data_IF_798063667679
#
_entry.id   IF_798063667679
#
_cell.length_a   1.000
_cell.length_b   1.000
_cell.length_c   1.000
_cell.angle_alpha   90.00
_cell.angle_beta   90.00
_cell.angle_gamma   90.00
#
_symmetry.space_group_name_H-M   'P 1'
#
loop_
_entity.id
_entity.type
_entity.pdbx_description
1 polymer ?
#
# COMPACT_ATOMS: atom_id res chain seq x y z
N UNK A 1 30.97 88.60 -1.91
CA UNK A 1 31.48 88.18 -3.31
C UNK A 1 31.33 86.67 -3.07
N UNK A 2 30.19 86.32 -3.96
CA UNK A 2 29.69 85.15 -4.91
C UNK A 2 30.88 84.32 -5.06
N UNK A 3 30.47 82.77 -4.68
CA UNK A 3 31.02 82.22 -6.15
C UNK A 3 30.12 80.96 -5.84
N UNK A 4 28.80 80.67 -7.14
CA UNK A 4 28.44 79.27 -7.12
C UNK A 4 28.77 78.40 -7.83
N UNK A 5 29.15 77.03 -7.39
CA UNK A 5 29.52 75.62 -7.74
C UNK A 5 28.50 74.80 -7.80
N UNK A 6 28.01 74.38 -8.87
CA UNK A 6 26.97 73.72 -9.47
C UNK A 6 27.61 71.97 -9.40
N UNK A 7 26.76 71.46 -8.38
CA UNK A 7 27.10 70.27 -8.35
C UNK A 7 25.82 68.95 -8.89
N UNK A 8 26.42 68.36 -10.01
CA UNK A 8 25.85 67.97 -10.88
C UNK A 8 25.42 66.07 -10.61
N UNK A 9 24.17 66.09 -11.10
CA UNK A 9 23.17 65.03 -10.13
C UNK A 9 23.50 63.77 -11.65
N UNK A 10 24.76 62.84 -11.02
CA UNK A 10 25.10 62.03 -12.00
C UNK A 10 23.63 60.53 -11.66
N UNK A 11 22.76 60.01 -12.23
CA UNK A 11 22.12 59.24 -12.37
C UNK A 11 22.75 57.69 -12.61
N UNK A 12 22.86 57.01 -11.54
CA UNK A 12 23.82 55.36 -11.94
C UNK A 12 22.06 54.50 -11.80
N UNK A 13 22.09 54.46 -13.58
CA UNK A 13 20.99 52.91 -13.86
C UNK A 13 21.88 51.85 -13.19
N UNK A 14 21.48 51.37 -12.01
CA UNK A 14 21.70 49.65 -11.74
C UNK A 14 20.69 48.55 -12.54
N UNK A 15 21.55 48.40 -13.17
CA UNK A 15 20.75 47.21 -14.40
C UNK A 15 20.70 46.09 -13.34
N UNK A 16 19.60 45.89 -12.68
CA UNK A 16 19.62 44.37 -12.00
C UNK A 16 19.06 43.02 -13.25
N UNK A 17 20.13 41.95 -13.42
CA UNK A 17 19.93 41.04 -13.84
C UNK A 17 19.18 40.40 -13.09
N UNK A 18 18.38 39.66 -13.29
CA UNK A 18 17.19 39.12 -13.04
C UNK A 18 17.91 37.39 -13.64
N UNK A 19 18.48 36.81 -13.26
CA UNK A 19 19.09 35.59 -13.05
C UNK A 19 17.58 34.47 -12.83
N UNK A 20 17.08 34.27 -14.21
CA UNK A 20 15.87 33.32 -14.05
C UNK A 20 17.04 31.72 -13.55
N UNK A 21 16.56 31.15 -12.12
CA UNK A 21 16.88 30.14 -11.93
C UNK A 21 15.74 29.01 -12.67
N UNK A 22 16.54 28.63 -13.41
CA UNK A 22 15.76 27.21 -14.17
C UNK A 22 16.01 26.12 -13.14
N UNK A 23 15.31 25.68 -12.37
CA UNK A 23 15.12 24.78 -11.11
C UNK A 23 15.26 23.29 -12.23
N UNK A 24 16.40 22.69 -12.33
CA UNK A 24 16.19 21.35 -13.50
C UNK A 24 14.93 20.33 -12.50
N UNK A 25 14.14 20.22 -12.89
CA UNK A 25 13.18 19.15 -11.92
C UNK A 25 14.50 18.07 -12.05
N UNK A 26 14.96 17.55 -10.84
CA UNK A 26 15.39 16.39 -10.69
C UNK A 26 14.77 15.18 -11.46
N UNK A 27 14.99 14.62 -12.42
CA UNK A 27 13.64 13.61 -13.36
C UNK A 27 13.09 12.60 -12.49
N UNK A 28 12.62 12.64 -11.79
CA UNK A 28 11.43 11.67 -10.88
C UNK A 28 11.54 10.13 -11.88
N UNK A 29 12.56 9.25 -11.24
CA UNK A 29 12.78 8.09 -11.77
C UNK A 29 11.26 7.80 -11.76
N UNK A 30 10.71 6.96 -12.81
CA UNK A 30 9.64 6.10 -12.99
C UNK A 30 9.47 5.19 -11.85
N UNK A 31 8.21 5.28 -11.17
CA UNK A 31 7.96 4.36 -10.13
C UNK A 31 7.60 3.02 -10.67
N UNK A 32 8.14 2.21 -9.75
CA UNK A 32 8.21 0.99 -10.45
C UNK A 32 6.46 0.29 -10.49
N UNK A 33 6.31 -0.27 -11.23
CA UNK A 33 4.81 -1.08 -11.29
C UNK A 33 4.74 -1.92 -10.61
N UNK A 34 3.90 -2.17 -9.51
CA UNK A 34 3.06 -2.88 -8.65
C UNK A 34 3.07 -4.45 -9.40
N UNK A 35 3.80 -5.34 -9.72
CA UNK A 35 3.50 -6.79 -10.22
C UNK A 35 2.30 -7.23 -9.87
N UNK A 36 1.18 -7.51 -10.97
CA UNK A 36 -0.04 -8.25 -11.37
C UNK A 36 0.56 -9.65 -10.19
N UNK A 37 -0.75 -10.32 -9.83
CA UNK A 37 -0.69 -11.61 -8.95
C UNK A 37 -1.67 -12.10 -9.39
N UNK A 38 -1.91 -13.92 -8.70
CA UNK A 38 -3.06 -14.38 -8.83
C UNK A 38 -4.24 -14.13 -7.70
N UNK A 39 -5.39 -14.31 -8.00
CA UNK A 39 -6.21 -14.09 -6.42
C UNK A 39 -6.39 -14.88 -5.66
N UNK A 40 -5.94 -16.78 -5.92
CA UNK A 40 -5.94 -17.70 -5.52
C UNK A 40 -7.03 -18.03 -4.53
N UNK A 41 -6.88 -19.54 -4.80
CA UNK A 41 -8.57 -20.07 -4.23
C UNK A 41 -9.25 -19.54 -2.78
N UNK A 42 -8.66 -18.29 -2.50
CA UNK A 42 -9.41 -18.47 -0.90
C UNK A 42 -10.34 -16.53 -0.92
N UNK A 43 -10.03 -16.36 -2.17
CA UNK A 43 -11.06 -15.26 -2.18
C UNK A 43 -12.44 -15.24 -1.94
N UNK A 44 -12.95 -14.72 -1.03
CA UNK A 44 -14.51 -14.71 -0.50
C UNK A 44 -15.55 -15.31 -1.22
N UNK A 45 -16.23 -16.53 -1.15
CA UNK A 45 -17.17 -16.49 -2.33
C UNK A 45 -18.50 -16.28 -1.52
N UNK A 46 -18.13 -16.15 -0.56
CA UNK A 46 -19.86 -14.61 0.51
C UNK A 46 -18.87 -13.97 1.31
N UNK A 47 -19.01 -12.11 1.05
CA UNK A 47 -18.44 -11.66 1.79
C UNK A 47 -19.04 -11.62 3.21
N UNK A 48 -18.23 -11.37 4.34
CA UNK A 48 -18.79 -11.51 5.74
C UNK A 48 -19.62 -10.04 6.06
N UNK A 49 -20.74 -9.91 6.66
CA UNK A 49 -21.56 -9.42 6.88
C UNK A 49 -20.50 -8.21 7.41
N UNK A 50 -19.67 -8.39 8.17
CA UNK A 50 -18.60 -6.88 8.36
C UNK A 50 -17.57 -7.00 7.58
N UNK A 51 -17.33 -6.27 6.43
CA UNK A 51 -16.12 -6.58 5.42
C UNK A 51 -15.60 -4.63 5.40
N UNK A 52 -15.39 -4.14 6.58
CA UNK A 52 -15.07 -2.67 6.54
C UNK A 52 -13.39 -3.23 6.86
N UNK A 53 -12.67 -1.92 7.07
CA UNK A 53 -11.15 -2.13 7.27
C UNK A 53 -10.57 -2.71 8.82
N UNK A 54 -11.28 -2.52 9.53
CA UNK A 54 -10.94 -3.04 10.73
C UNK A 54 -11.34 -5.10 11.04
N UNK A 55 -10.21 -5.72 10.16
CA UNK A 55 -10.38 -6.96 10.16
C UNK A 55 -10.21 -7.48 11.65
N UNK A 56 -9.66 -6.76 12.55
CA UNK A 56 -9.46 -7.31 14.02
C UNK A 56 -10.44 -7.46 14.96
N UNK A 57 -11.72 -6.54 14.50
CA UNK A 57 -13.19 -6.77 15.53
C UNK A 57 -14.02 -7.27 14.55
N UNK A 58 -15.05 -7.96 14.94
CA UNK A 58 -16.25 -8.26 14.00
C UNK A 58 -17.16 -7.39 14.96
N UNK A 59 -18.20 -6.95 14.15
CA UNK A 59 -19.24 -6.50 14.93
C UNK A 59 -20.52 -7.06 16.00
N UNK A 60 -20.25 -6.93 16.98
CA UNK A 60 -21.23 -8.38 17.67
C UNK A 60 -20.49 -9.52 18.83
N UNK A 61 -19.16 -9.39 18.28
CA UNK A 61 -17.95 -10.01 18.90
C UNK A 61 -17.43 -9.21 20.14
N UNK A 62 -17.14 -10.04 21.08
CA UNK A 62 -16.26 -8.86 22.58
C UNK A 62 -15.04 -9.70 22.59
N UNK A 63 -14.60 -11.04 21.77
CA UNK A 63 -13.12 -10.91 21.51
C UNK A 63 -12.74 -10.38 19.72
N UNK A 64 -11.22 -10.21 20.05
CA UNK A 64 -10.31 -9.53 19.46
C UNK A 64 -10.04 -10.55 18.76
N UNK A 65 -9.33 -10.37 17.20
CA UNK A 65 -8.46 -11.17 16.79
C UNK A 65 -7.58 -12.06 17.42
N UNK A 66 -7.11 -12.96 17.21
CA UNK A 66 -5.72 -13.88 17.85
C UNK A 66 -4.42 -13.12 16.98
N UNK A 67 -3.23 -13.06 17.18
CA UNK A 67 -2.42 -12.82 16.27
C UNK A 67 -2.10 -11.66 16.87
N UNK A 68 -0.44 -10.81 16.31
CA UNK A 68 -0.20 -9.58 16.41
C UNK A 68 -1.16 -8.90 15.39
N UNK A 69 -1.49 -7.19 15.85
CA UNK A 69 -2.35 -6.55 15.20
C UNK A 69 -1.22 -5.65 14.47
N UNK A 70 -1.53 -5.60 13.16
CA UNK A 70 -0.89 -4.58 12.01
C UNK A 70 -1.29 -3.51 11.42
N UNK A 71 -1.37 -2.26 11.47
CA UNK A 71 -1.67 -1.55 10.76
C UNK A 71 -1.11 -1.97 9.00
N UNK A 72 -1.50 -1.82 8.28
CA UNK A 72 -1.02 -1.72 6.60
C UNK A 72 -2.11 -0.70 6.74
N UNK A 73 -1.34 0.58 5.93
CA UNK A 73 -1.50 1.81 4.77
C UNK A 73 -1.00 1.63 3.53
N UNK A 74 -1.03 2.58 2.85
CA UNK A 74 -0.41 2.84 1.67
C UNK A 74 -1.17 3.57 0.60
N UNK A 75 -0.55 3.95 -0.47
CA UNK A 75 -1.34 4.52 -1.56
C UNK A 75 -1.46 4.05 -3.36
N UNK A 76 -2.57 4.26 -3.44
CA UNK A 76 -2.89 3.69 -5.06
C UNK A 76 -2.51 5.47 -6.12
N UNK A 77 -1.50 4.86 -6.62
CA UNK A 77 -0.92 5.47 -7.61
C UNK A 77 -0.48 5.12 -8.85
N UNK A 78 -0.71 6.08 -9.55
CA UNK A 78 -0.68 5.53 -11.28
C UNK A 78 1.26 5.76 -12.02
N UNK A 79 1.52 5.17 -12.94
CA UNK A 79 2.74 5.59 -13.25
C UNK A 79 3.85 6.29 -13.36
N UNK A 80 2.87 8.02 -12.96
CA UNK A 80 3.62 9.03 -12.62
C UNK A 80 3.51 9.68 -11.36
N UNK A 81 2.89 8.54 -10.32
CA UNK A 81 3.29 8.86 -8.67
C UNK A 81 2.09 9.45 -8.56
N UNK A 82 0.92 10.11 -9.21
CA UNK A 82 -0.36 10.62 -9.43
C UNK A 82 -0.96 10.02 -8.17
N UNK A 83 -1.85 10.36 -7.29
CA UNK A 83 -2.66 9.49 -6.43
C UNK A 83 -3.96 9.62 -7.13
N UNK A 84 -4.41 7.92 -7.48
CA UNK A 84 -5.98 7.56 -7.76
C UNK A 84 -6.53 7.55 -6.46
N UNK A 85 -7.84 8.53 -6.41
CA UNK A 85 -8.69 8.89 -5.38
C UNK A 85 -9.79 7.58 -5.16
N UNK A 86 -10.75 7.73 -4.79
CA UNK A 86 -11.62 6.37 -4.51
C UNK A 86 -11.69 5.13 -5.38
N UNK A 87 -10.09 4.59 -5.36
CA UNK A 87 -9.87 3.07 -5.62
C UNK A 87 -10.45 2.61 -5.00
N UNK A 88 -11.81 1.41 -4.96
CA UNK A 88 -11.52 0.47 -4.18
C UNK A 88 -10.42 -0.79 -3.13
N UNK A 89 -10.24 -0.57 -2.52
CA UNK A 89 -9.25 -1.49 -1.81
C UNK A 89 -9.74 -2.63 -1.11
N UNK A 90 -9.50 -3.97 -1.93
CA UNK A 90 -10.03 -5.33 -0.66
C UNK A 90 -8.78 -6.03 -0.52
N UNK A 91 -8.74 -6.68 1.25
CA UNK A 91 -7.66 -7.28 1.34
C UNK A 91 -8.22 -8.46 2.00
N UNK A 92 -7.28 -9.76 1.91
CA UNK A 92 -7.74 -10.85 2.69
C UNK A 92 -6.49 -11.76 3.19
N UNK A 93 -6.97 -12.71 3.76
CA UNK A 93 -5.61 -13.47 4.99
C UNK A 93 -6.01 -14.25 5.74
N UNK A 94 -5.30 -15.34 5.90
CA UNK A 94 -5.60 -16.45 6.45
C UNK A 94 -5.06 -15.74 7.88
N UNK A 95 -6.13 -16.62 9.05
CA UNK A 95 -6.23 -16.18 10.40
C UNK A 95 -4.66 -16.97 11.25
N UNK A 96 -4.52 -16.11 12.60
CA UNK A 96 -3.17 -16.83 13.03
C UNK A 96 -3.32 -18.47 13.32
N UNK A 97 -3.61 -18.86 12.52
CA UNK A 97 -3.85 -20.18 12.27
C UNK A 97 -3.49 -20.94 10.62
N UNK A 98 -2.84 -19.70 9.87
CA UNK A 98 -3.18 -20.14 8.78
C UNK A 98 -4.28 -20.23 8.27
N UNK A 99 -5.51 -20.37 8.26
CA UNK A 99 -6.86 -20.72 7.62
C UNK A 99 -7.50 -19.87 6.97
N UNK A 100 -8.29 -19.88 5.75
CA UNK A 100 -8.75 -18.72 5.48
C UNK A 100 -10.12 -19.11 6.20
N UNK A 101 -11.31 -17.90 6.31
CA UNK A 101 -12.67 -17.85 6.19
C UNK A 101 -13.17 -18.31 4.71
N UNK A 102 -13.06 -19.73 4.42
CA UNK A 102 -13.57 -19.71 2.92
C UNK A 102 -13.77 -21.96 3.21
N UNK A 103 -14.62 -21.86 2.53
CA UNK A 103 -15.24 -23.61 2.47
C UNK A 103 -14.68 -24.36 1.86
N UNK A 104 -13.46 -24.19 0.79
CA UNK A 104 -11.89 -24.94 0.36
C UNK A 104 -10.81 -24.86 1.96
N UNK A 105 -11.14 -24.19 2.10
CA UNK A 105 -9.70 -23.94 3.56
C UNK A 105 -9.98 -25.44 4.28
N UNK A 106 -8.73 -26.31 4.55
CA UNK A 106 -8.71 -26.85 5.53
C UNK A 106 -8.65 -26.41 6.62
N UNK A 107 -9.77 -27.75 7.93
CA UNK A 107 -9.82 -27.22 9.21
C UNK A 107 -10.72 -26.10 9.18
N UNK A 108 -11.34 -26.10 8.53
CA UNK A 108 -12.54 -24.45 8.75
C UNK A 108 -13.10 -23.95 10.02
N UNK A 109 -13.12 -25.39 10.58
CA UNK A 109 -14.19 -25.14 11.70
C UNK A 109 -13.19 -24.68 13.06
N UNK A 110 -11.85 -24.31 12.58
CA UNK A 110 -10.52 -24.06 13.85
C UNK A 110 -10.24 -22.74 13.11
N UNK A 111 -11.52 -21.86 12.47
CA UNK A 111 -10.75 -20.39 11.72
C UNK A 111 -11.12 -19.75 13.15
N UNK A 112 -10.27 -18.37 13.14
CA UNK A 112 -10.82 -17.99 14.26
C UNK A 112 -12.18 -16.75 14.22
N UNK A 113 -13.54 -16.94 14.73
CA UNK A 113 -14.45 -16.18 14.46
C UNK A 113 -14.23 -15.07 14.93
N UNK A 114 -13.10 -14.33 15.71
CA UNK A 114 -13.21 -12.73 15.75
C UNK A 114 -12.55 -12.09 14.80
N UNK A 115 -11.65 -13.11 13.59
CA UNK A 115 -11.29 -12.21 12.53
C UNK A 115 -12.03 -12.23 11.49
N UNK A 116 -11.96 -10.94 11.05
CA UNK A 116 -12.69 -10.91 10.01
C UNK A 116 -12.40 -11.81 8.16
N UNK A 117 -11.17 -11.98 8.38
CA UNK A 117 -10.39 -12.15 7.12
C UNK A 117 -10.40 -11.92 5.96
N UNK A 118 -11.60 -10.94 5.49
CA UNK A 118 -11.76 -10.25 4.62
C UNK A 118 -12.08 -8.59 4.78
N UNK A 119 -11.52 -7.63 4.21
CA UNK A 119 -11.82 -6.23 4.58
C UNK A 119 -12.08 -4.87 3.16
N UNK A 120 -12.50 -3.93 2.91
CA UNK A 120 -12.65 -3.27 2.10
C UNK A 120 -12.36 -2.02 2.51
N UNK A 121 -11.72 -0.88 2.03
CA UNK A 121 -12.01 0.44 2.09
C UNK A 121 -11.95 1.33 1.28
N UNK A 122 -12.06 2.70 0.92
CA UNK A 122 -11.99 3.07 -0.29
C UNK A 122 -10.64 4.63 -0.02
N UNK A 123 -9.73 4.22 -1.36
CA UNK A 123 -8.75 5.06 -1.25
C UNK A 123 -9.19 6.62 -1.06
N UNK A 124 -8.42 7.94 -0.28
CA UNK A 124 -9.06 9.15 -0.04
C UNK A 124 -8.62 9.85 -1.01
N UNK A 125 -8.71 11.10 -1.10
CA UNK A 125 -8.49 11.89 -2.09
C UNK A 125 -7.14 11.93 -2.28
N UNK A 126 -5.87 11.79 -1.64
CA UNK A 126 -4.30 11.75 -1.88
C UNK A 126 -4.12 9.89 -2.23
N UNK A 127 -5.13 9.13 -2.59
CA UNK A 127 -4.77 7.87 -3.06
C UNK A 127 -4.65 7.14 -1.48
N UNK A 128 -4.70 7.41 -0.49
CA UNK A 128 -3.72 6.57 0.43
C UNK A 128 -5.77 5.62 0.88
N UNK A 129 -5.08 4.48 1.33
CA UNK A 129 -6.00 3.71 2.03
C UNK A 129 -5.36 3.30 3.66
N UNK A 130 -5.99 2.23 4.07
CA UNK A 130 -5.62 2.06 5.43
C UNK A 130 -6.52 0.70 5.99
N UNK A 131 -6.16 -0.40 6.39
CA UNK A 131 -6.43 -1.63 7.30
C UNK A 131 -6.27 -1.69 8.57
N UNK A 132 -6.82 -2.66 9.74
CA UNK A 132 -6.09 -3.06 10.36
C UNK A 132 -6.60 -4.44 10.71
N UNK A 133 -5.21 -5.02 10.89
CA UNK A 133 -5.23 -6.55 10.61
C UNK A 133 -3.98 -7.07 11.03
N UNK A 134 -4.15 -7.96 11.20
CA UNK A 134 -2.55 -9.29 11.86
C UNK A 134 -1.59 -9.44 11.06
N UNK A 135 -0.52 -9.84 11.66
CA UNK A 135 0.46 -9.98 10.66
C UNK A 135 0.32 -11.28 10.26
N UNK A 136 0.62 -11.44 8.95
CA UNK A 136 0.14 -12.89 7.99
C UNK A 136 1.36 -13.58 8.67
N UNK A 137 0.52 -14.72 8.43
CA UNK A 137 1.54 -16.21 8.86
C UNK A 137 1.07 -17.05 7.67
N UNK A 138 2.32 -18.18 7.64
CA UNK A 138 2.19 -19.21 6.53
C UNK A 138 1.42 -19.96 6.65
N UNK A 139 1.08 -20.67 5.45
CA UNK A 139 0.52 -21.52 5.51
C UNK A 139 0.88 -22.90 4.82
N UNK A 140 0.53 -24.19 4.15
CA UNK A 140 1.49 -25.22 3.58
C UNK A 140 1.55 -24.81 2.24
N UNK A 141 2.82 -24.62 1.50
CA UNK A 141 3.15 -24.15 0.68
C UNK A 141 3.16 -22.40 0.39
N UNK A 142 2.84 -21.74 1.31
CA UNK A 142 2.64 -20.30 1.09
C UNK A 142 4.02 -19.43 2.46
N UNK A 143 4.40 -18.56 2.12
CA UNK A 143 4.79 -17.86 2.75
C UNK A 143 4.08 -16.84 3.41
N UNK A 144 4.88 -16.28 4.80
CA UNK A 144 3.21 -14.78 5.09
C UNK A 144 3.10 -14.26 4.09
N UNK A 145 2.00 -14.30 3.65
CA UNK A 145 1.07 -12.86 2.42
C UNK A 145 -0.14 -12.37 3.04
N UNK A 146 -0.54 -10.76 2.49
CA UNK A 146 -2.07 -10.29 2.28
C UNK A 146 -2.28 -10.35 1.02
N UNK A 147 -3.40 -10.99 0.42
CA UNK A 147 -3.74 -10.57 -1.09
C UNK A 147 -4.85 -9.23 -0.64
N UNK A 148 -4.06 -8.42 -2.11
CA UNK A 148 -4.64 -7.05 -2.36
C UNK A 148 -5.52 -7.02 -3.37
N UNK A 149 -6.81 -6.92 -3.38
CA UNK A 149 -7.35 -6.37 -5.08
C UNK A 149 -8.05 -4.75 -4.85
N UNK A 150 -7.38 -4.04 -6.04
CA UNK A 150 -7.98 -2.02 -6.29
C UNK A 150 -8.60 -2.54 -7.34
N UNK A 151 -9.76 -2.06 -7.32
CA UNK A 151 -10.83 -1.64 -8.13
C UNK A 151 -10.80 -0.50 -8.82
N UNK A 152 -10.03 0.36 -9.73
CA UNK A 152 -9.91 1.60 -10.27
C UNK A 152 -11.59 2.69 -10.59
N UNK A 153 -11.92 3.26 -10.14
CA UNK A 153 -13.04 4.31 -10.50
C UNK A 153 -12.87 4.07 -11.75
N UNK A 154 -14.37 4.17 -12.72
CA UNK A 154 -14.77 4.64 -13.90
C UNK A 154 -14.23 3.98 -15.56
N UNK A 155 -12.79 2.44 -14.60
CA UNK A 155 -12.07 2.10 -15.79
C UNK A 155 -12.50 1.06 -15.97
N UNK A 156 -13.47 0.38 -15.11
CA UNK A 156 -13.29 -1.44 -15.13
C UNK A 156 -12.34 -2.37 -14.61
N UNK A 157 -11.10 -1.54 -14.46
CA UNK A 157 -9.68 -2.34 -13.97
C UNK A 157 -9.94 -2.93 -12.55
N UNK A 158 -9.71 -3.90 -12.59
CA UNK A 158 -9.93 -5.20 -11.16
C UNK A 158 -8.16 -5.73 -11.07
N UNK A 159 -7.00 -5.00 -10.70
CA UNK A 159 -6.06 -5.34 -10.39
C UNK A 159 -6.16 -6.70 -8.78
N UNK A 160 -5.07 -7.47 -8.79
CA UNK A 160 -4.60 -8.21 -7.92
C UNK A 160 -3.36 -8.46 -7.53
N UNK A 161 -2.42 -7.92 -6.58
CA UNK A 161 -1.40 -8.45 -6.25
C UNK A 161 -1.67 -9.13 -4.48
N UNK A 162 -0.47 -9.64 -4.13
CA UNK A 162 0.20 -9.82 -2.53
C UNK A 162 1.29 -9.16 -2.31
N UNK A 163 0.96 -8.74 -0.91
CA UNK A 163 1.80 -7.93 -0.66
C UNK A 163 3.00 -9.02 0.55
N UNK A 164 4.01 -9.19 0.82
CA UNK A 164 4.64 -10.12 1.51
C UNK A 164 5.66 -9.75 2.69
N UNK A 165 5.52 -10.58 3.55
CA UNK A 165 6.48 -10.22 4.54
C UNK A 165 8.33 -10.18 4.16
N UNK A 166 9.12 -9.19 4.69
CA UNK A 166 10.32 -8.94 4.31
C UNK A 166 10.87 -10.01 5.80
N UNK A 167 12.21 -11.09 5.68
CA UNK A 167 12.88 -11.43 6.66
C UNK A 167 12.23 -13.03 6.54
N UNK A 168 11.16 -12.88 6.27
CA UNK A 168 10.60 -14.48 5.92
C UNK A 168 11.59 -15.37 4.94
N UNK A 169 11.99 -16.68 5.78
CA UNK A 169 12.73 -17.46 5.22
C UNK A 169 12.34 -18.42 4.13
N UNK A 170 10.40 -18.51 4.04
CA UNK A 170 10.00 -18.73 3.00
C UNK A 170 9.95 -18.09 1.48
N UNK A 171 10.30 -16.88 1.90
CA UNK A 171 10.38 -16.01 0.64
C UNK A 171 10.96 -16.71 -0.33
N UNK A 172 11.95 -17.39 -0.41
CA UNK A 172 13.00 -17.73 -1.24
C UNK A 172 12.56 -19.07 -1.81
N UNK A 173 10.88 -19.50 -1.25
CA UNK A 173 10.64 -21.12 -1.83
C UNK A 173 9.48 -21.01 -2.40
N UNK A 174 8.82 -19.86 -1.89
CA UNK A 174 7.49 -19.12 -2.23
C UNK A 174 7.21 -19.09 -3.69
N UNK A 175 6.87 -19.97 -4.93
CA UNK A 175 6.75 -20.10 -6.05
C UNK A 175 5.95 -18.98 -6.64
N UNK A 176 5.15 -18.07 -6.29
CA UNK A 176 4.22 -16.89 -6.96
C UNK A 176 4.87 -15.46 -6.70
N UNK A 177 5.67 -15.46 -5.64
CA UNK A 177 6.92 -14.33 -5.27
C UNK A 177 7.80 -14.78 -6.54
N UNK A 178 8.84 -15.88 -6.48
CA UNK A 178 9.79 -16.41 -7.08
C UNK A 178 9.36 -15.95 -8.73
N UNK A 179 8.87 -16.22 -9.26
CA UNK A 179 7.40 -15.73 -10.42
C UNK A 179 7.45 -14.84 -10.71
N UNK A 180 7.76 -13.21 -10.28
CA UNK A 180 8.31 -12.35 -10.67
C UNK A 180 9.59 -12.38 -11.24
N UNK A 181 10.27 -12.40 -12.10
CA UNK A 181 11.28 -12.30 -13.01
C UNK A 181 12.35 -11.17 -12.27
N UNK A 182 10.97 -9.78 -12.78
CA UNK A 182 11.92 -8.36 -12.64
C UNK A 182 12.28 -8.22 -11.33
N UNK A 183 13.64 -8.65 -10.53
CA UNK A 183 14.35 -8.14 -9.27
C UNK A 183 13.30 -6.84 -8.72
N UNK A 184 13.69 -5.66 -8.87
CA UNK A 184 12.84 -4.72 -8.52
C UNK A 184 11.42 -4.51 -8.43
N UNK A 185 11.20 -4.94 -9.34
CA UNK A 185 9.35 -5.64 -9.14
C UNK A 185 9.39 -6.76 -8.09
N UNK A 186 9.52 -7.49 -7.43
CA UNK A 186 9.52 -8.60 -7.03
C UNK A 186 10.17 -7.73 -5.78
N UNK A 187 10.91 -7.23 -5.38
CA UNK A 187 11.41 -6.89 -4.41
C UNK A 187 10.14 -5.66 -3.96
N UNK A 188 9.57 -4.98 -4.60
CA UNK A 188 8.63 -4.03 -4.36
C UNK A 188 6.98 -4.81 -3.76
N UNK A 189 7.16 -6.14 -3.81
CA UNK A 189 6.25 -6.99 -2.83
C UNK A 189 6.74 -7.20 -1.50
N UNK A 190 7.49 -6.81 -1.14
CA UNK A 190 8.23 -7.61 -0.13
C UNK A 190 8.33 -6.24 1.00
N UNK A 191 7.48 -6.38 1.89
CA UNK A 191 6.90 -5.31 3.05
C UNK A 191 7.91 -5.41 4.70
N UNK A 192 8.37 -4.56 5.26
CA UNK A 192 9.02 -4.39 6.27
C UNK A 192 7.83 -4.49 7.45
N UNK A 193 7.45 -5.18 8.36
CA UNK A 193 6.93 -4.98 9.41
C UNK A 193 7.82 -4.21 10.71
N UNK A 194 7.55 -2.72 10.79
CA UNK A 194 7.90 -2.25 11.75
C UNK A 194 7.46 -1.88 13.47
N UNK A 195 7.41 -2.16 14.51
CA UNK A 195 6.83 -1.92 15.65
C UNK A 195 6.56 -0.84 15.85
N UNK A 196 5.53 -0.52 16.15
CA UNK A 196 4.72 0.43 17.00
C UNK A 196 4.20 0.41 18.29
N UNK A 197 3.67 1.41 19.17
CA UNK A 197 2.97 1.44 20.16
C UNK A 197 1.80 1.02 20.50
N UNK A 198 1.01 0.57 19.06
CA UNK A 198 -0.21 0.02 18.67
C UNK A 198 -0.11 -1.66 18.03
N UNK A 199 0.97 -2.08 17.61
CA UNK A 199 1.44 -3.42 17.18
C UNK A 199 2.49 -2.77 16.18
N UNK A 200 2.30 -3.60 14.38
CA UNK A 200 3.20 -3.55 13.30
C UNK A 200 2.42 -2.55 12.71
N UNK A 201 3.51 -1.79 11.74
CA UNK A 201 3.33 -0.94 11.02
C UNK A 201 3.48 -1.37 9.19
N UNK A 202 2.91 -1.45 8.47
CA UNK A 202 3.00 -1.59 6.97
C UNK A 202 3.07 -0.56 5.91
N UNK A 203 3.96 -0.40 5.37
CA UNK A 203 3.45 0.39 4.09
C UNK A 203 3.86 -0.36 2.94
N UNK A 204 2.64 0.08 2.13
CA UNK A 204 2.31 -1.15 0.83
C UNK A 204 2.20 -0.22 -0.58
N UNK A 205 2.68 1.15 -1.06
CA UNK A 205 2.32 1.46 -2.08
C UNK A 205 1.96 0.98 -3.24
N UNK A 206 0.99 0.81 -4.35
CA UNK A 206 0.60 0.35 -5.06
C UNK A 206 0.11 1.09 -6.07
N UNK A 207 1.50 1.24 -7.28
CA UNK A 207 1.70 1.90 -8.64
C UNK A 207 0.69 1.04 -10.10
N UNK A 208 -0.04 1.39 -10.56
CA UNK A 208 -0.95 1.01 -11.96
C UNK A 208 -0.63 1.26 -12.97
N UNK A 209 -0.53 0.54 -13.86
CA UNK A 209 -0.44 0.96 -15.20
C UNK A 209 -1.58 2.07 -15.69
N UNK A 210 -2.11 3.33 -15.12
CA UNK A 210 -3.42 3.62 -15.59
C UNK A 210 -2.82 5.23 -15.96
#
# INVERSE_FOLDING_TARGET
MRDTSLIGRRTLLAGGLAALATGARAGERPLILTPGQVEGPFYPVQFPADSDNDLVRVTGRAAQAMGQVTHLGGRILDRQGRPIPSAAVEIWQCDAHGIYRHPRAADQALFDDAFQGYGRTMADAAGVYRFRTIRPVAYPGRTPHIHVAVQVPHRGLRFVTQMYVAGEPLNARDGLLQGVRDRAARESLIVPLSPSPEGLEATFDIVLAV
#
